data_IF_415314496461
#
_entry.id   IF_415314496461
#
_cell.length_a   1.000
_cell.length_b   1.000
_cell.length_c   1.000
_cell.angle_alpha   90.00
_cell.angle_beta   90.00
_cell.angle_gamma   90.00
#
_symmetry.space_group_name_H-M   'P 1'
#
loop_
_entity.id
_entity.type
_entity.pdbx_description
1 polymer ?
#
# COMPACT_ATOMS: atom_id res chain seq x y z
N UNK A 1 39.73 56.73 0.01
CA UNK A 1 39.58 56.31 1.78
C UNK A 1 38.93 55.77 2.22
N UNK A 2 39.05 54.48 2.78
CA UNK A 2 38.77 53.98 3.64
C UNK A 2 39.44 52.57 3.95
N UNK A 3 40.45 52.95 5.08
CA UNK A 3 41.05 51.82 5.45
C UNK A 3 40.87 50.28 5.40
N UNK A 4 41.76 49.69 5.31
CA UNK A 4 42.28 48.12 5.66
C UNK A 4 42.55 47.79 6.90
N UNK A 5 41.14 47.05 7.64
CA UNK A 5 41.64 46.90 8.90
C UNK A 5 42.40 45.13 9.12
N UNK A 6 43.20 45.26 9.69
CA UNK A 6 43.99 44.29 10.25
C UNK A 6 43.90 42.95 10.19
N UNK A 7 44.42 41.79 9.70
CA UNK A 7 44.69 40.81 10.41
C UNK A 7 45.22 40.16 11.66
N UNK A 8 44.92 39.35 12.26
CA UNK A 8 45.10 39.08 13.32
C UNK A 8 46.63 38.14 13.03
N UNK A 9 47.95 38.72 13.83
CA UNK A 9 49.05 37.48 13.29
C UNK A 9 48.58 36.17 14.79
N UNK A 10 48.71 35.25 14.03
CA UNK A 10 48.79 33.72 14.47
C UNK A 10 50.22 33.95 15.36
N UNK A 11 49.86 33.48 16.62
CA UNK A 11 50.85 33.36 17.54
C UNK A 11 51.62 32.36 17.12
N UNK A 12 52.73 32.14 16.79
CA UNK A 12 53.78 30.81 16.31
C UNK A 12 54.33 30.33 17.83
N UNK A 13 53.70 29.55 18.12
CA UNK A 13 54.55 28.91 19.43
C UNK A 13 55.90 28.08 18.82
N UNK A 14 57.39 28.13 19.75
CA UNK A 14 58.34 27.44 18.70
C UNK A 14 58.17 25.97 19.88
N UNK A 15 58.82 25.09 19.09
CA UNK A 15 58.14 23.52 19.98
C UNK A 15 60.25 23.23 20.13
N UNK A 16 60.59 23.05 20.78
CA UNK A 16 62.12 23.09 20.94
C UNK A 16 62.53 21.41 21.08
N UNK A 17 63.37 20.87 19.78
CA UNK A 17 63.46 19.12 19.87
C UNK A 17 65.08 19.32 20.07
N UNK A 18 65.67 18.34 20.68
CA UNK A 18 66.62 18.50 21.92
C UNK A 18 67.64 18.25 21.05
N UNK A 19 68.08 19.13 20.14
CA UNK A 19 69.14 18.77 19.19
C UNK A 19 69.32 20.20 18.11
N UNK A 20 69.94 21.18 18.80
CA UNK A 20 70.17 22.81 18.82
C UNK A 20 70.14 23.34 17.39
N UNK A 21 69.22 23.21 16.27
CA UNK A 21 69.05 23.77 14.95
C UNK A 21 67.75 23.92 15.47
N UNK A 22 67.05 25.37 15.18
CA UNK A 22 65.64 25.59 14.67
C UNK A 22 65.46 25.64 13.25
N UNK A 23 65.13 24.24 12.77
CA UNK A 23 64.66 24.83 11.11
C UNK A 23 62.89 24.96 11.67
N UNK A 24 62.25 25.92 10.59
CA UNK A 24 61.31 26.22 10.36
C UNK A 24 60.40 25.43 9.32
N UNK A 25 59.63 24.17 10.13
CA UNK A 25 59.06 23.40 9.41
C UNK A 25 57.79 23.66 9.31
N UNK A 26 57.03 23.49 7.85
CA UNK A 26 55.91 24.17 7.80
C UNK A 26 54.65 22.81 8.12
N UNK A 27 54.89 22.67 9.03
CA UNK A 27 54.04 21.07 9.72
C UNK A 27 52.35 21.56 10.05
N UNK A 28 52.19 22.55 10.18
CA UNK A 28 50.74 23.28 10.71
C UNK A 28 49.69 23.60 9.49
N UNK A 29 50.21 23.79 8.26
CA UNK A 29 49.04 24.11 7.39
C UNK A 29 48.51 22.53 6.82
N UNK A 30 49.05 21.39 6.15
CA UNK A 30 48.64 19.98 5.87
C UNK A 30 47.81 19.66 6.69
N UNK A 31 47.62 19.40 8.23
CA UNK A 31 47.04 18.90 9.03
C UNK A 31 45.85 19.71 9.42
N UNK A 32 45.61 21.11 9.28
CA UNK A 32 44.18 21.29 9.46
C UNK A 32 43.22 21.72 8.17
N UNK A 33 44.31 21.36 6.98
CA UNK A 33 42.98 21.27 5.91
C UNK A 33 43.07 19.70 5.57
N UNK A 34 43.98 18.91 6.00
CA UNK A 34 43.85 16.88 5.74
C UNK A 34 42.65 16.98 7.02
N UNK A 35 42.37 17.87 8.27
CA UNK A 35 41.62 17.81 9.27
C UNK A 35 39.95 18.10 8.90
N UNK A 36 40.12 19.21 8.16
CA UNK A 36 38.69 19.53 7.62
C UNK A 36 38.17 19.24 6.40
N UNK A 37 39.01 18.21 5.65
CA UNK A 37 38.56 17.27 4.44
C UNK A 37 37.91 16.28 4.96
N UNK A 38 38.46 15.69 5.99
CA UNK A 38 37.80 14.58 6.82
C UNK A 38 36.46 14.89 7.36
N UNK A 39 36.51 15.93 8.41
CA UNK A 39 35.52 16.42 9.01
C UNK A 39 33.88 16.63 7.97
N UNK A 40 34.53 17.34 6.47
CA UNK A 40 33.41 17.28 5.56
C UNK A 40 32.90 15.74 4.60
N UNK A 41 34.02 15.19 4.30
CA UNK A 41 33.91 13.91 3.97
C UNK A 41 32.81 12.89 5.23
N UNK A 42 33.07 13.37 6.30
CA UNK A 42 32.19 12.13 7.47
C UNK A 42 30.89 13.07 7.38
N UNK A 43 30.44 14.62 7.22
CA UNK A 43 29.36 14.88 7.42
C UNK A 43 28.71 14.68 6.38
N UNK A 44 29.25 14.76 5.00
CA UNK A 44 29.06 14.57 3.56
C UNK A 44 27.83 12.64 3.66
N UNK A 45 29.01 11.69 4.13
CA UNK A 45 28.62 10.89 4.56
C UNK A 45 27.52 10.29 5.05
N UNK A 46 27.68 10.78 6.55
CA UNK A 46 26.52 11.02 7.55
C UNK A 46 24.87 11.50 6.81
N UNK A 47 25.34 12.47 6.09
CA UNK A 47 24.44 13.14 5.21
C UNK A 47 23.40 11.85 4.52
N UNK A 48 24.62 11.40 3.35
CA UNK A 48 23.94 10.43 2.40
C UNK A 48 23.62 8.97 2.89
N UNK A 49 23.72 8.93 4.04
CA UNK A 49 23.49 7.54 5.14
C UNK A 49 21.48 8.05 5.15
N UNK A 50 21.80 9.09 6.01
CA UNK A 50 19.94 9.63 6.62
C UNK A 50 19.26 9.30 5.06
N UNK A 51 19.57 10.22 3.89
CA UNK A 51 18.96 10.30 2.88
C UNK A 51 18.43 9.07 2.38
N UNK A 52 19.19 8.05 2.46
CA UNK A 52 19.35 6.74 1.97
C UNK A 52 18.46 6.06 2.42
N UNK A 53 18.36 6.21 4.17
CA UNK A 53 17.66 5.70 5.14
C UNK A 53 15.98 6.15 5.28
N UNK A 54 15.70 7.37 5.22
CA UNK A 54 14.75 8.42 4.45
C UNK A 54 14.08 7.37 3.17
N UNK A 55 14.22 7.76 2.41
CA UNK A 55 14.17 7.35 1.17
C UNK A 55 13.58 5.86 1.09
N UNK A 56 14.15 4.97 1.83
CA UNK A 56 13.71 3.44 2.15
C UNK A 56 12.64 3.40 2.81
N UNK A 57 12.23 4.28 4.01
CA UNK A 57 11.22 4.57 5.01
C UNK A 57 9.87 5.32 4.02
N UNK A 58 10.16 6.15 3.04
CA UNK A 58 9.20 6.61 2.28
C UNK A 58 8.79 5.14 1.40
N UNK A 59 9.59 4.47 1.11
CA UNK A 59 9.29 3.15 -0.06
C UNK A 59 8.43 2.30 0.82
N UNK A 60 8.90 2.20 2.00
CA UNK A 60 7.72 0.69 3.11
C UNK A 60 6.48 1.60 2.90
N UNK A 61 6.25 3.50 3.26
CA UNK A 61 5.10 3.53 3.88
C UNK A 61 4.63 3.60 2.47
N UNK A 62 5.04 3.88 1.41
CA UNK A 62 4.15 3.74 0.19
C UNK A 62 3.81 2.41 -0.48
N UNK A 63 4.15 1.09 0.12
CA UNK A 63 3.95 -0.37 -0.29
C UNK A 63 2.65 -0.77 1.21
N UNK A 64 3.08 -0.15 2.50
CA UNK A 64 1.71 -0.03 2.91
C UNK A 64 0.42 0.33 2.42
N UNK A 65 0.60 1.63 1.84
CA UNK A 65 -0.27 2.93 0.97
C UNK A 65 -1.12 2.03 0.38
N UNK A 66 -0.11 0.79 -1.07
CA UNK A 66 -0.26 0.02 -2.04
C UNK A 66 -0.87 -1.41 -1.87
N UNK A 67 -0.72 -1.86 -0.86
CA UNK A 67 -1.14 -2.90 0.02
C UNK A 67 -2.66 -2.47 0.42
N UNK A 68 -3.17 -1.70 0.82
CA UNK A 68 -4.26 -0.76 1.61
C UNK A 68 -5.27 -0.59 0.48
N UNK A 69 -4.65 0.21 -0.85
CA UNK A 69 -5.83 0.09 -1.85
C UNK A 69 -6.00 -0.69 -2.59
N UNK A 70 -4.52 -1.55 -3.17
CA UNK A 70 -4.80 -2.69 -3.69
C UNK A 70 -5.96 -4.02 -3.41
N UNK A 71 -6.17 -4.27 -1.75
CA UNK A 71 -7.05 -4.97 -1.03
C UNK A 71 -8.61 -4.13 -1.03
N UNK A 72 -8.72 -3.04 -1.32
CA UNK A 72 -9.74 -2.44 -1.39
C UNK A 72 -10.23 -1.69 -0.21
N UNK A 73 -9.18 -0.57 0.17
CA UNK A 73 -9.68 0.52 0.80
C UNK A 73 -9.51 1.97 0.11
N UNK A 74 -10.17 2.58 1.03
CA UNK A 74 -10.70 3.73 0.99
C UNK A 74 -9.95 4.41 0.30
N UNK A 75 -9.38 5.70 -0.41
CA UNK A 75 -8.61 6.62 -1.26
C UNK A 75 -7.61 7.65 0.00
N UNK A 76 -8.82 7.94 1.18
CA UNK A 76 -8.72 9.42 2.13
C UNK A 76 -8.20 8.46 3.47
N UNK A 77 -8.53 7.04 3.74
CA UNK A 77 -8.24 6.06 4.35
C UNK A 77 -6.65 5.64 4.20
N UNK A 78 -6.10 5.61 2.99
CA UNK A 78 -5.16 5.28 2.38
C UNK A 78 -4.18 6.49 3.08
N UNK A 79 -4.50 8.30 2.28
CA UNK A 79 -4.04 8.95 2.31
C UNK A 79 -3.41 9.27 4.05
N UNK A 80 -4.67 9.16 4.67
CA UNK A 80 -4.34 9.67 6.54
C UNK A 80 -3.58 8.51 7.03
N UNK A 81 -3.73 7.33 6.57
CA UNK A 81 -2.93 5.89 7.09
C UNK A 81 -1.31 5.99 7.36
N UNK A 82 -0.87 6.73 5.87
CA UNK A 82 0.38 6.79 5.21
C UNK A 82 0.96 8.26 5.65
N UNK A 83 0.17 9.61 5.69
CA UNK A 83 0.21 10.73 6.32
C UNK A 83 1.06 10.51 7.86
N UNK A 84 -0.02 9.68 8.65
CA UNK A 84 0.03 9.34 10.07
C UNK A 84 1.25 8.31 10.01
N UNK A 85 1.68 7.89 9.62
CA UNK A 85 2.93 6.73 9.62
C UNK A 85 4.39 7.66 9.22
N UNK A 86 4.29 8.53 8.62
CA UNK A 86 5.08 9.71 8.23
C UNK A 86 5.66 10.22 9.23
N UNK A 87 3.90 11.17 10.10
CA UNK A 87 4.44 11.89 10.84
C UNK A 87 5.35 11.28 12.63
N UNK A 88 4.97 9.74 12.91
CA UNK A 88 5.28 8.90 13.69
C UNK A 88 6.85 8.90 13.53
N UNK A 89 7.24 8.76 12.53
CA UNK A 89 8.52 8.55 11.91
C UNK A 89 9.32 10.16 11.80
N UNK A 90 8.74 10.99 12.20
CA UNK A 90 9.48 12.60 12.19
C UNK A 90 9.71 13.56 11.29
N UNK A 91 8.76 13.27 9.93
CA UNK A 91 8.34 13.94 8.70
C UNK A 91 7.90 15.46 9.34
N UNK A 92 8.75 16.64 9.00
CA UNK A 92 7.41 17.90 9.44
C UNK A 92 6.39 18.11 8.53
N UNK A 93 5.94 17.45 7.83
CA UNK A 93 5.39 18.01 6.49
C UNK A 93 5.56 16.69 5.56
N UNK A 94 4.08 15.99 5.34
CA UNK A 94 3.46 15.28 4.50
C UNK A 94 2.57 15.33 3.47
N UNK A 95 2.57 15.41 2.21
CA UNK A 95 1.85 15.73 1.65
C UNK A 95 1.41 14.04 0.39
N UNK A 96 -0.07 13.46 0.42
CA UNK A 96 -0.09 12.23 -0.04
C UNK A 96 -1.45 12.92 -0.82
N UNK A 97 -1.18 12.20 -2.76
CA UNK A 97 -2.00 12.47 -3.28
C UNK A 97 -2.23 10.83 -3.87
N UNK A 98 -3.55 10.23 -3.51
CA UNK A 98 -3.39 8.95 -4.32
C UNK A 98 -5.17 8.78 -5.40
N UNK A 99 -5.02 8.34 -6.24
CA UNK A 99 -5.98 8.01 -7.06
C UNK A 99 -6.04 5.77 -7.53
N UNK A 100 -7.14 5.89 -7.82
CA UNK A 100 -6.81 4.50 -7.80
C UNK A 100 -5.74 4.15 -8.41
N UNK A 101 -5.14 4.25 -9.14
CA UNK A 101 -3.82 3.86 -10.54
C UNK A 101 -2.43 4.61 -10.16
N UNK A 102 -2.56 5.25 -8.97
CA UNK A 102 -1.36 5.96 -8.50
C UNK A 102 -1.59 6.69 -6.93
N UNK A 103 0.04 6.39 -6.38
CA UNK A 103 0.06 6.84 -4.97
C UNK A 103 1.61 7.87 -5.73
N UNK A 104 1.10 9.76 -5.02
CA UNK A 104 2.14 10.40 -4.78
C UNK A 104 2.43 10.81 -3.66
N UNK A 105 3.72 10.80 -3.02
CA UNK A 105 3.64 11.05 -1.69
C UNK A 105 4.99 12.31 -1.63
N UNK A 106 5.03 13.28 -1.32
CA UNK A 106 5.85 14.39 -0.75
C UNK A 106 6.23 14.76 0.18
N UNK A 107 7.34 14.14 0.88
CA UNK A 107 7.46 14.74 2.30
C UNK A 107 8.70 15.60 2.41
N UNK A 108 8.53 16.40 3.44
CA UNK A 108 9.65 17.62 3.95
C UNK A 108 10.23 16.98 5.31
N UNK A 109 11.89 16.20 5.07
CA UNK A 109 12.39 16.25 6.21
C UNK A 109 12.80 17.18 7.23
N UNK A 110 13.05 17.30 8.47
CA UNK A 110 14.13 18.14 9.63
C UNK A 110 15.04 19.04 9.19
N UNK A 111 15.85 17.87 8.16
CA UNK A 111 16.98 18.63 7.68
C UNK A 111 16.72 19.55 6.08
N UNK A 112 14.91 20.25 6.08
CA UNK A 112 15.07 21.01 4.63
C UNK A 112 14.78 20.16 3.71
N UNK A 113 15.16 18.77 3.27
CA UNK A 113 14.92 18.24 2.24
C UNK A 113 13.50 18.14 1.95
N UNK A 114 13.10 18.11 0.10
CA UNK A 114 11.71 17.68 -0.37
C UNK A 114 12.20 16.22 -1.11
N UNK A 115 11.75 15.40 -0.43
CA UNK A 115 11.05 14.23 -1.28
C UNK A 115 10.14 13.60 -1.42
N UNK A 116 10.24 13.13 -2.87
CA UNK A 116 8.90 12.85 -3.85
C UNK A 116 9.20 11.57 -4.23
N UNK A 117 8.11 10.85 -4.07
CA UNK A 117 8.21 9.19 -4.56
C UNK A 117 6.53 8.95 -5.10
N UNK A 118 6.32 8.07 -6.10
CA UNK A 118 5.88 7.83 -6.83
C UNK A 118 5.36 6.38 -7.38
N UNK A 119 3.80 6.03 -6.79
CA UNK A 119 3.78 4.33 -7.47
C UNK A 119 2.41 3.99 -8.01
N UNK A 120 2.52 3.24 -9.01
CA UNK A 120 2.07 3.05 -10.22
C UNK A 120 1.37 1.90 -9.71
N UNK A 121 -0.04 2.00 -8.83
CA UNK A 121 -1.08 0.40 -8.87
C UNK A 121 -1.17 -0.20 -10.39
N UNK A 122 -1.53 -1.82 -10.20
CA UNK A 122 -1.80 -2.46 -10.64
C UNK A 122 -2.56 -3.53 -10.79
N UNK A 123 -3.71 -4.04 -11.00
CA UNK A 123 -4.52 -4.75 -10.81
C UNK A 123 -5.10 -4.45 -9.02
N UNK A 124 -6.28 -5.04 -8.32
CA UNK A 124 -7.00 -5.39 -7.63
C UNK A 124 -7.01 -5.97 -6.96
N UNK A 125 -6.75 -6.81 -5.39
CA UNK A 125 -6.66 -8.26 -4.94
C UNK A 125 -7.52 -7.77 -3.62
N UNK A 126 -8.90 -7.83 -3.44
CA UNK A 126 -9.89 -7.64 -2.63
C UNK A 126 -9.61 -8.50 -1.49
N UNK A 127 -9.04 -7.92 -0.08
CA UNK A 127 -8.78 -9.04 0.15
C UNK A 127 -8.74 -7.88 1.97
N UNK A 128 -9.93 -8.19 2.55
CA UNK A 128 -10.02 -7.09 4.13
C UNK A 128 -9.62 -7.27 4.86
N UNK A 129 -8.96 -8.99 4.99
CA UNK A 129 -7.71 -9.45 6.48
C UNK A 129 -6.51 -8.49 6.26
N UNK A 130 -6.14 -8.18 4.74
CA UNK A 130 -4.58 -8.02 4.21
C UNK A 130 -5.18 -5.89 5.08
N UNK A 131 -6.21 -5.49 4.82
CA UNK A 131 -6.29 -4.12 4.88
C UNK A 131 -6.61 -4.60 6.57
N UNK A 132 -6.91 -5.10 7.61
CA UNK A 132 -7.22 -5.28 9.01
C UNK A 132 -5.90 -5.46 9.27
N UNK A 133 -5.33 -5.90 9.17
CA UNK A 133 -3.27 -6.41 9.60
C UNK A 133 -2.77 -5.09 9.23
N UNK A 134 -3.11 -4.19 8.06
CA UNK A 134 -1.68 -3.58 7.89
C UNK A 134 -2.64 -1.82 8.57
N UNK A 135 -4.01 -1.71 8.96
CA UNK A 135 -4.48 -1.01 9.75
C UNK A 135 -4.03 -1.04 11.11
N UNK A 136 -3.63 -2.58 11.60
CA UNK A 136 -2.70 -2.70 12.98
C UNK A 136 -1.51 -2.12 13.10
N UNK A 137 -0.51 -2.84 11.74
CA UNK A 137 0.93 -2.44 12.06
C UNK A 137 0.81 -1.07 11.80
N UNK A 138 0.00 0.06 11.06
CA UNK A 138 -0.05 1.49 11.03
C UNK A 138 -0.18 2.35 12.74
N UNK A 139 -1.59 1.58 13.43
CA UNK A 139 -1.25 2.10 14.28
C UNK A 139 -0.11 1.63 15.40
N UNK A 140 -0.09 0.86 15.26
CA UNK A 140 1.54 0.37 16.55
C UNK A 140 2.55 1.17 15.75
N UNK A 141 2.98 1.42 14.84
CA UNK A 141 3.78 2.27 14.62
C UNK A 141 3.68 3.50 14.70
N UNK A 142 2.76 4.04 14.84
CA UNK A 142 1.98 5.39 15.38
C UNK A 142 2.03 5.51 16.62
N UNK A 143 2.00 4.62 17.33
CA UNK A 143 2.25 4.57 19.02
C UNK A 143 3.66 4.37 19.45
N UNK A 144 4.56 3.51 18.74
CA UNK A 144 6.12 3.34 18.87
C UNK A 144 6.85 2.99 17.55
N UNK A 145 7.31 3.93 16.78
CA UNK A 145 8.16 3.59 15.30
C UNK A 145 9.15 2.44 15.98
N UNK A 146 8.87 1.34 14.63
CA UNK A 146 9.92 0.67 14.63
C UNK A 146 10.86 0.50 13.81
N UNK A 147 11.87 -0.22 13.73
CA UNK A 147 13.26 -0.28 12.72
C UNK A 147 12.44 -0.28 11.37
N UNK A 148 13.36 0.43 10.29
CA UNK A 148 12.59 0.56 9.03
C UNK A 148 12.93 -1.04 8.08
N UNK A 149 13.88 -1.95 8.83
CA UNK A 149 14.04 -3.00 8.34
C UNK A 149 12.73 -3.91 8.95
N UNK A 150 12.59 -3.82 10.34
CA UNK A 150 11.12 -4.52 10.75
C UNK A 150 9.95 -4.43 10.25
N UNK A 151 9.30 -3.39 10.00
CA UNK A 151 8.44 -2.50 9.16
C UNK A 151 8.36 -3.11 7.54
N UNK A 152 9.32 -2.93 6.83
CA UNK A 152 9.67 -3.68 5.51
C UNK A 152 9.54 -5.18 5.70
N UNK A 153 9.50 -5.90 6.67
CA UNK A 153 9.46 -7.82 6.94
C UNK A 153 7.90 -7.75 6.90
N UNK A 154 7.05 -7.07 8.06
CA UNK A 154 6.27 -6.83 8.21
C UNK A 154 5.33 -6.75 7.48
N UNK A 155 5.10 -5.69 6.45
CA UNK A 155 4.55 -5.52 5.12
C UNK A 155 4.48 -6.23 4.36
N UNK A 156 5.96 -7.05 4.14
CA UNK A 156 5.95 -8.07 3.15
C UNK A 156 4.98 -9.32 3.85
N UNK A 157 5.01 -9.89 4.88
CA UNK A 157 4.02 -10.62 5.62
C UNK A 157 2.39 -10.88 5.48
N UNK A 158 2.45 -9.46 5.55
CA UNK A 158 0.83 -8.87 5.21
C UNK A 158 0.82 -9.13 3.90
N UNK A 159 1.25 -8.45 2.87
CA UNK A 159 1.19 -8.63 1.34
C UNK A 159 0.96 -10.33 1.02
N UNK A 160 1.91 -11.22 1.80
CA UNK A 160 1.79 -12.78 1.40
C UNK A 160 0.99 -13.84 2.15
N UNK A 161 0.13 -12.88 3.22
CA UNK A 161 -1.27 -13.88 3.97
C UNK A 161 -1.67 -14.16 3.00
N UNK A 162 -2.02 -15.64 3.21
CA UNK A 162 -2.30 -17.06 2.60
C UNK A 162 -3.69 -16.78 2.61
N UNK A 163 -4.13 -16.82 1.04
CA UNK A 163 -5.24 -16.85 0.66
C UNK A 163 -6.21 -18.14 1.15
N UNK A 164 -7.24 -18.22 0.74
CA UNK A 164 -8.73 -19.67 0.92
C UNK A 164 -8.42 -20.27 0.19
N UNK A 165 -8.29 -21.45 0.45
CA UNK A 165 -8.38 -22.68 0.16
C UNK A 165 -8.88 -22.38 -1.76
N UNK A 166 -8.85 -23.25 -2.91
CA UNK A 166 -10.28 -22.65 -3.43
C UNK A 166 -11.32 -23.60 -3.76
N UNK A 167 -11.62 -24.70 -2.18
CA UNK A 167 -12.34 -25.30 -1.94
C UNK A 167 -13.14 -24.34 -0.91
N UNK A 168 -12.53 -24.13 -0.45
CA UNK A 168 -13.25 -23.14 0.71
C UNK A 168 -13.91 -21.84 0.35
N UNK A 169 -13.22 -21.34 -1.03
CA UNK A 169 -13.72 -20.34 -1.89
C UNK A 169 -14.98 -21.12 -2.19
N UNK A 170 -15.43 -22.20 -3.12
CA UNK A 170 -16.18 -22.79 -3.39
C UNK A 170 -17.58 -22.49 -2.31
N UNK A 171 -17.53 -23.41 -1.10
CA UNK A 171 -18.15 -23.55 -0.26
C UNK A 171 -19.09 -22.16 0.04
N UNK A 172 -17.94 -21.03 0.25
CA UNK A 172 -18.83 -19.93 1.06
C UNK A 172 -19.38 -19.43 -0.54
N UNK A 173 -19.06 -19.51 -1.72
CA UNK A 173 -19.72 -19.02 -2.59
C UNK A 173 -21.49 -19.68 -2.45
N UNK A 174 -21.14 -20.93 -2.30
CA UNK A 174 -22.43 -21.44 -2.24
C UNK A 174 -23.13 -21.07 -1.42
N UNK A 175 -22.59 -21.20 -0.11
CA UNK A 175 -23.30 -20.59 1.04
C UNK A 175 -23.99 -19.48 0.61
N UNK A 176 -23.26 -18.76 0.52
CA UNK A 176 -23.60 -16.68 0.04
C UNK A 176 -24.89 -16.92 -1.14
N UNK A 177 -24.77 -17.50 -1.82
CA UNK A 177 -25.63 -17.96 -2.76
C UNK A 177 -26.96 -18.10 -2.55
N UNK A 178 -26.55 -19.45 -1.54
CA UNK A 178 -28.18 -19.62 -0.64
C UNK A 178 -29.26 -18.89 0.34
N UNK A 179 -27.82 -18.33 1.06
CA UNK A 179 -28.60 -17.45 2.04
C UNK A 179 -29.27 -16.29 1.41
N UNK A 180 -28.79 -15.65 0.10
CA UNK A 180 -29.35 -14.56 -0.65
C UNK A 180 -30.46 -14.87 -1.53
N UNK A 181 -30.72 -16.26 -1.67
CA UNK A 181 -32.00 -17.12 -2.47
C UNK A 181 -32.60 -16.98 -1.34
N UNK A 182 -32.66 -17.24 0.06
CA UNK A 182 -33.95 -17.03 1.27
C UNK A 182 -34.03 -15.73 1.48
N UNK A 183 -33.04 -15.17 1.34
CA UNK A 183 -33.05 -13.54 1.59
C UNK A 183 -34.44 -12.70 0.65
N UNK A 184 -33.84 -13.49 -0.35
CA UNK A 184 -34.76 -12.91 -1.79
C UNK A 184 -36.36 -13.42 -1.66
N UNK A 185 -37.07 -14.38 -0.94
CA UNK A 185 -37.75 -15.28 -0.38
C UNK A 185 -38.41 -16.21 -1.16
N UNK A 186 -37.42 -17.15 -1.41
CA UNK A 186 -37.09 -18.71 -1.68
C UNK A 186 -37.05 -19.08 -0.83
N UNK A 187 -37.58 -20.78 -1.46
CA UNK A 187 -38.02 -22.04 0.01
C UNK A 187 -36.66 -22.59 -0.09
N UNK A 188 -36.46 -23.97 0.88
CA UNK A 188 -34.91 -24.74 0.65
C UNK A 188 -34.93 -25.28 -0.87
N UNK A 189 -35.77 -25.69 -1.82
CA UNK A 189 -35.35 -25.72 -3.09
C UNK A 189 -34.32 -25.01 -3.73
N UNK A 190 -35.05 -23.57 -3.71
CA UNK A 190 -34.30 -21.86 -4.59
C UNK A 190 -32.89 -21.95 -3.51
N UNK A 191 -32.70 -22.43 -2.59
CA UNK A 191 -31.56 -22.04 -1.63
C UNK A 191 -30.38 -23.19 -1.53
N UNK A 192 -30.69 -24.76 -2.05
CA UNK A 192 -30.02 -25.60 -2.83
C UNK A 192 -29.57 -25.54 -4.05
N UNK A 193 -30.66 -24.74 -5.12
CA UNK A 193 -30.28 -24.80 -6.31
C UNK A 193 -29.15 -23.82 -6.26
N UNK A 194 -29.75 -22.50 -5.68
CA UNK A 194 -28.88 -21.54 -5.65
C UNK A 194 -27.35 -21.52 -5.28
N UNK A 195 -27.47 -22.35 -4.42
CA UNK A 195 -25.66 -22.65 -3.57
C UNK A 195 -25.22 -23.46 -4.95
N UNK A 196 -25.56 -24.36 -5.34
CA UNK A 196 -25.26 -25.46 -6.10
C UNK A 196 -24.69 -24.46 -7.58
N UNK A 197 -25.64 -23.66 -8.12
CA UNK A 197 -25.09 -22.54 -9.02
C UNK A 197 -23.41 -21.98 -8.33
N UNK A 198 -23.87 -21.24 -7.37
CA UNK A 198 -23.09 -20.26 -6.55
C UNK A 198 -21.61 -21.44 -6.95
N UNK A 199 -21.59 -22.15 -6.32
CA UNK A 199 -20.14 -22.98 -6.34
C UNK A 199 -19.76 -23.03 -7.93
N UNK A 200 -20.72 -23.54 -8.90
CA UNK A 200 -20.89 -23.90 -10.35
C UNK A 200 -19.98 -22.22 -10.96
N UNK A 201 -20.62 -21.45 -10.03
CA UNK A 201 -20.44 -20.21 -10.56
C UNK A 201 -18.57 -19.65 -10.43
N UNK A 202 -18.13 -20.27 -9.11
CA UNK A 202 -16.92 -20.41 -8.54
C UNK A 202 -16.20 -20.68 -9.14
N UNK A 203 -16.00 -22.01 -9.91
CA UNK A 203 -15.31 -23.01 -10.66
C UNK A 203 -15.19 -22.38 -12.29
N UNK A 204 -16.77 -21.98 -12.61
CA UNK A 204 -16.35 -21.14 -13.87
C UNK A 204 -15.52 -19.68 -13.91
N UNK A 205 -15.64 -18.76 -13.09
CA UNK A 205 -14.69 -17.50 -12.89
C UNK A 205 -13.45 -18.06 -12.87
N UNK A 206 -12.54 -19.00 -11.47
CA UNK A 206 -11.57 -19.60 -11.94
C UNK A 206 -11.18 -20.17 -13.43
N UNK A 207 -11.78 -20.55 -14.17
CA UNK A 207 -11.45 -21.46 -15.54
C UNK A 207 -11.53 -20.39 -16.57
N UNK A 208 -12.74 -19.56 -16.13
CA UNK A 208 -12.19 -17.76 -17.33
C UNK A 208 -11.57 -16.89 -16.90
N UNK A 209 -10.65 -16.91 -15.65
CA UNK A 209 -10.28 -15.67 -15.52
C UNK A 209 -9.08 -15.60 -16.56
N UNK A 210 -8.10 -17.00 -16.89
CA UNK A 210 -7.10 -16.71 -17.97
C UNK A 210 -7.68 -16.63 -19.59
N UNK A 211 -8.82 -16.67 -19.53
CA UNK A 211 -9.33 -16.19 -21.26
C UNK A 211 -9.90 -14.84 -21.55
N UNK A 212 -10.64 -14.36 -20.17
CA UNK A 212 -11.42 -12.98 -21.06
C UNK A 212 -10.18 -12.09 -19.65
N UNK A 213 -10.12 -10.88 -20.48
CA UNK A 213 -8.83 -9.95 -20.63
C UNK A 213 -9.67 -8.85 -19.57
N UNK A 214 -11.07 -8.98 -19.49
CA UNK A 214 -12.16 -7.86 -19.26
C UNK A 214 -13.10 -8.66 -17.85
N UNK A 215 -13.11 -8.23 -16.59
CA UNK A 215 -13.18 -9.08 -15.63
C UNK A 215 -15.04 -8.90 -15.78
N UNK A 216 -15.37 -7.22 -16.37
CA UNK A 216 -17.16 -7.22 -16.69
C UNK A 216 -17.82 -8.05 -17.87
N UNK A 217 -16.65 -8.85 -18.76
CA UNK A 217 -17.14 -9.60 -20.05
C UNK A 217 -17.15 -11.02 -19.11
N UNK A 218 -16.48 -11.16 -18.01
CA UNK A 218 -16.42 -12.72 -17.38
C UNK A 218 -17.79 -12.58 -16.55
N UNK A 219 -17.77 -11.36 -15.95
CA UNK A 219 -18.88 -11.85 -15.30
C UNK A 219 -20.29 -11.84 -15.95
N UNK A 220 -20.69 -11.00 -17.08
CA UNK A 220 -21.58 -11.27 -17.96
C UNK A 220 -21.54 -12.87 -18.34
N UNK A 221 -20.72 -13.51 -18.84
CA UNK A 221 -20.90 -14.66 -19.77
C UNK A 221 -20.91 -15.47 -18.53
N UNK A 222 -20.36 -15.76 -17.43
CA UNK A 222 -20.55 -16.37 -16.46
C UNK A 222 -22.17 -16.68 -15.59
N UNK A 223 -22.62 -15.31 -15.49
CA UNK A 223 -24.01 -14.69 -15.49
C UNK A 223 -25.11 -15.65 -16.05
N UNK A 224 -25.04 -15.46 -17.41
CA UNK A 224 -25.50 -15.94 -18.57
C UNK A 224 -25.77 -17.45 -18.16
N UNK A 225 -24.66 -18.13 -17.80
CA UNK A 225 -24.40 -19.93 -17.92
C UNK A 225 -25.05 -20.12 -16.36
N UNK A 226 -25.03 -19.42 -15.50
CA UNK A 226 -25.59 -19.46 -14.22
C UNK A 226 -26.84 -19.29 -14.23
N UNK A 227 -27.64 -18.56 -14.78
CA UNK A 227 -29.16 -18.34 -15.40
C UNK A 227 -29.77 -19.39 -16.33
N UNK A 228 -28.48 -19.68 -17.21
CA UNK A 228 -29.20 -21.12 -18.34
C UNK A 228 -29.32 -22.43 -17.50
N UNK A 229 -28.53 -22.49 -16.71
CA UNK A 229 -28.26 -23.70 -15.72
C UNK A 229 -29.69 -23.72 -14.96
N UNK A 230 -29.67 -22.65 -13.84
CA UNK A 230 -31.03 -22.65 -13.01
C UNK A 230 -32.46 -22.80 -14.53
N UNK A 231 -32.49 -22.06 -15.16
CA UNK A 231 -33.78 -22.35 -16.42
C UNK A 231 -33.79 -23.66 -16.81
N UNK A 232 -32.24 -24.35 -16.82
CA UNK A 232 -32.74 -25.89 -17.35
C UNK A 232 -33.44 -26.98 -16.25
N UNK A 233 -32.95 -26.29 -14.89
CA UNK A 233 -33.24 -27.30 -13.80
C UNK A 233 -34.49 -27.45 -13.84
N UNK A 234 -35.30 -26.02 -13.76
CA UNK A 234 -36.72 -25.69 -13.98
C UNK A 234 -37.40 -26.42 -14.69
N UNK A 235 -37.26 -26.30 -15.96
CA UNK A 235 -37.72 -27.28 -17.27
C UNK A 235 -37.41 -28.68 -16.89
N UNK A 236 -36.14 -29.10 -16.70
CA UNK A 236 -36.72 -30.66 -16.88
C UNK A 236 -35.94 -31.74 -15.36
N UNK A 237 -36.08 -31.03 -14.41
CA UNK A 237 -36.03 -31.96 -13.21
C UNK A 237 -36.69 -31.36 -12.09
N UNK A 238 -37.25 -30.00 -11.59
CA UNK A 238 -38.54 -30.00 -10.89
C UNK A 238 -38.98 -28.37 -11.15
N UNK A 239 -40.16 -27.76 -10.70
CA UNK A 239 -40.87 -26.76 -11.24
C UNK A 239 -40.15 -26.24 -9.49
N UNK A 240 -40.00 -24.95 -9.70
CA UNK A 240 -39.18 -24.31 -8.69
C UNK A 240 -39.62 -22.75 -9.24
N UNK A 241 -39.59 -21.78 -8.16
CA UNK A 241 -38.68 -20.20 -8.32
C UNK A 241 -37.71 -20.15 -8.44
N UNK A 242 -37.74 -19.80 -9.74
CA UNK A 242 -36.07 -19.18 -10.64
C UNK A 242 -35.50 -18.07 -10.60
N UNK A 243 -36.74 -17.00 -9.52
CA UNK A 243 -36.00 -15.83 -9.49
C UNK A 243 -35.27 -15.23 -8.22
N UNK A 244 -35.41 -16.00 -7.19
CA UNK A 244 -34.63 -16.22 -5.96
C UNK A 244 -33.42 -16.75 -5.93
N UNK A 245 -33.41 -17.65 -6.80
CA UNK A 245 -32.03 -18.39 -6.47
C UNK A 245 -31.12 -17.63 -7.38
N UNK A 246 -31.72 -16.93 -8.55
CA UNK A 246 -31.05 -16.23 -9.70
C UNK A 246 -30.64 -14.65 -9.17
N UNK A 247 -31.59 -14.28 -7.83
CA UNK A 247 -31.27 -13.02 -7.58
C UNK A 247 -30.10 -13.24 -6.90
N UNK A 248 -29.56 -14.77 -5.58
CA UNK A 248 -29.00 -15.06 -5.05
C UNK A 248 -27.22 -15.02 -5.77
N UNK A 249 -27.45 -15.55 -7.06
CA UNK A 249 -26.17 -15.49 -7.69
C UNK A 249 -25.80 -14.45 -8.37
N UNK A 250 -26.60 -13.19 -8.87
CA UNK A 250 -26.52 -11.74 -9.42
C UNK A 250 -25.46 -11.23 -8.23
N UNK A 251 -26.27 -11.33 -6.90
CA UNK A 251 -25.64 -10.83 -6.17
C UNK A 251 -24.16 -11.11 -5.29
N UNK A 252 -23.66 -12.28 -5.86
CA UNK A 252 -21.98 -12.82 -6.07
C UNK A 252 -21.30 -12.08 -7.12
N UNK A 253 -21.85 -11.72 -8.16
CA UNK A 253 -20.95 -11.00 -9.40
C UNK A 253 -20.98 -9.37 -9.19
N UNK A 254 -21.89 -8.83 -7.94
CA UNK A 254 -21.97 -7.39 -7.76
C UNK A 254 -20.78 -6.78 -6.63
N UNK A 255 -19.85 -5.82 -7.20
CA UNK A 255 -18.67 -5.89 -7.12
C UNK A 255 -18.96 -4.31 -5.88
N UNK A 256 -19.85 -5.61 -4.76
CA UNK A 256 -20.17 -4.40 -3.74
C UNK A 256 -19.40 -3.43 -2.95
N UNK A 257 -18.29 -3.58 -2.72
CA UNK A 257 -17.22 -3.13 -1.83
C UNK A 257 -16.46 -2.03 -2.98
N UNK A 258 -16.21 -2.13 -3.99
CA UNK A 258 -15.72 -1.17 -4.86
C UNK A 258 -16.40 -0.23 -5.42
N UNK A 259 -18.34 -0.16 -5.72
CA UNK A 259 -19.00 0.39 -6.12
C UNK A 259 -19.41 0.91 -4.56
N UNK A 260 -19.65 0.87 -3.82
CA UNK A 260 -19.70 1.65 -2.11
C UNK A 260 -18.48 2.78 -1.90
N UNK A 261 -17.02 1.92 -2.19
CA UNK A 261 -16.36 3.27 -2.08
C UNK A 261 -16.27 4.41 -3.31
N UNK A 262 -16.56 3.98 -4.70
CA UNK A 262 -16.62 4.36 -5.25
C UNK A 262 -17.74 5.83 -5.02
N UNK A 263 -18.42 5.59 -4.79
CA UNK A 263 -19.98 6.38 -4.02
C UNK A 263 -19.41 7.40 -2.71
N UNK A 264 -18.63 6.86 -2.33
CA UNK A 264 -17.78 7.46 -0.93
C UNK A 264 -16.82 8.37 -1.46
N UNK A 265 -15.81 8.09 -2.37
CA UNK A 265 -14.89 8.77 -2.72
C UNK A 265 -15.53 10.12 -3.85
N UNK A 266 -16.58 9.93 -4.05
CA UNK A 266 -17.54 10.82 -5.08
C UNK A 266 -17.79 12.07 -4.02
N UNK A 267 -18.67 11.64 -3.04
CA UNK A 267 -19.41 11.84 -1.65
C UNK A 267 -17.93 12.94 -0.91
N UNK A 268 -17.09 12.74 -1.04
CA UNK A 268 -15.81 13.33 -0.56
C UNK A 268 -14.96 14.38 -1.23
N UNK A 269 -15.77 14.53 -2.49
CA UNK A 269 -14.96 15.42 -3.18
C UNK A 269 -14.23 14.72 -4.23
N UNK A 270 -13.49 13.35 -4.34
CA UNK A 270 -12.11 12.78 -4.92
C UNK A 270 -13.27 12.24 -6.02
N UNK A 271 -14.14 13.05 -7.25
CA UNK A 271 -14.43 12.49 -8.73
C UNK A 271 -13.54 12.04 -9.26
N UNK A 272 -12.55 12.21 -8.90
CA UNK A 272 -11.56 10.95 -10.47
C UNK A 272 -10.98 9.58 -9.96
N UNK A 273 -11.53 9.57 -8.77
CA UNK A 273 -11.41 8.27 -8.07
C UNK A 273 -12.40 7.40 -7.97
N UNK A 274 -13.83 7.91 -7.88
CA UNK A 274 -15.09 7.52 -8.06
C UNK A 274 -15.41 7.15 -9.15
#
# INVERSE_FOLDING_TARGET
>A
TRRVKNVPTSTRKPVCLSTGELTWGCVGMESEEACDTRRTERVENQTNQQNKLENRLIRCILDAGEVILKSGGEINRVEDTMARMCRAYGFVRTDVFTITSSIVITVYTAGGEILTQTRRIRGYDMNLDRIHQMNQLAREVCETPIEVGELERRIREIQNTKELEPWEMMLLYGANAAVFSVFFGGGPAEALFGALTGMGLCLLLGATEHIFTNEIVCYAFCSALGGLFLGLIRKYVMPYAVDPALMGNIMLLIPGIPFTNSIRDMLSGDTMSG
#
